data_IF_429117846552
#
_entry.id   IF_429117846552
#
_cell.length_a   1.000
_cell.length_b   1.000
_cell.length_c   1.000
_cell.angle_alpha   90.00
_cell.angle_beta   90.00
_cell.angle_gamma   90.00
#
_symmetry.space_group_name_H-M   'P 1'
#
loop_
_entity.id
_entity.type
_entity.pdbx_description
1 polymer ?
#
# COMPACT_ATOMS: atom_id res chain seq x y z
N UNK A 1 5.49 2.97 -0.60
CA UNK A 1 4.38 1.94 -1.45
C UNK A 1 4.04 2.09 -2.68
N UNK A 2 4.39 3.23 -3.36
CA UNK A 2 4.41 3.54 -4.70
C UNK A 2 5.66 2.60 -5.90
N UNK A 3 6.14 2.32 -5.31
CA UNK A 3 7.12 1.12 -6.35
C UNK A 3 6.71 -0.12 -6.25
N UNK A 4 6.03 -0.63 -5.15
CA UNK A 4 5.11 -1.79 -5.10
C UNK A 4 3.97 -1.97 -5.92
N UNK A 5 3.26 -1.08 -5.51
CA UNK A 5 1.83 -0.87 -6.94
C UNK A 5 2.71 -0.54 -8.68
N UNK A 6 3.51 -0.10 -8.25
CA UNK A 6 4.34 0.20 -10.18
C UNK A 6 4.92 -0.94 -10.74
N UNK A 7 5.40 -2.09 -9.73
CA UNK A 7 6.22 -3.07 -10.22
C UNK A 7 5.09 -4.86 -10.02
N UNK A 8 3.53 -4.43 -9.22
CA UNK A 8 2.56 -4.72 -9.54
C UNK A 8 1.79 -4.47 -10.93
N UNK A 9 2.03 -3.54 -11.54
CA UNK A 9 1.44 -3.14 -12.53
C UNK A 9 0.24 -2.41 -12.70
N UNK A 10 -0.18 -2.02 -11.11
CA UNK A 10 -1.23 -1.28 -11.06
C UNK A 10 -1.54 0.04 -11.34
N UNK A 11 -2.38 0.75 -11.50
CA UNK A 11 -2.54 2.38 -11.12
C UNK A 11 -2.97 2.55 -10.04
N UNK A 12 -3.26 3.92 -9.28
CA UNK A 12 -3.76 3.94 -7.87
C UNK A 12 -5.30 3.86 -8.08
N UNK A 13 -5.58 4.17 -8.84
CA UNK A 13 -7.39 3.61 -9.36
C UNK A 13 -8.14 2.41 -9.25
N UNK A 14 -6.66 1.21 -9.87
CA UNK A 14 -6.95 0.09 -9.83
C UNK A 14 -6.74 -0.60 -8.42
N UNK A 15 -5.47 -0.04 -7.83
CA UNK A 15 -5.67 -0.34 -6.46
C UNK A 15 -6.73 0.11 -5.43
N UNK A 16 -6.78 1.08 -6.02
CA UNK A 16 -8.21 1.30 -4.81
C UNK A 16 -9.63 0.50 -5.09
N UNK A 17 -9.77 0.53 -6.04
CA UNK A 17 -11.02 -0.70 -6.82
C UNK A 17 -10.63 -2.22 -6.00
N UNK A 18 -9.83 -2.35 -5.94
CA UNK A 18 -9.40 -3.62 -5.22
C UNK A 18 -9.73 -3.89 -3.62
N UNK A 19 -9.18 -2.81 -3.35
CA UNK A 19 -9.15 -2.99 -1.96
C UNK A 19 -10.75 -1.88 -1.32
N UNK A 20 -11.12 -1.81 -2.21
CA UNK A 20 -12.44 -0.78 -1.90
C UNK A 20 -12.18 0.55 -0.97
N UNK A 21 -11.29 1.21 -1.02
CA UNK A 21 -10.85 2.86 -0.67
C UNK A 21 -10.86 3.49 -1.66
N UNK A 22 -10.68 4.77 -1.30
CA UNK A 22 -10.84 5.70 -2.41
C UNK A 22 -9.32 6.03 -3.15
N UNK A 23 -9.15 6.92 -4.56
CA UNK A 23 -7.79 6.87 -5.18
C UNK A 23 -6.77 7.86 -4.14
N UNK A 24 -7.57 9.09 -3.54
CA UNK A 24 -7.28 9.98 -2.55
C UNK A 24 -6.50 8.83 -1.18
N UNK A 25 -7.23 7.82 -0.72
CA UNK A 25 -7.00 7.12 -0.11
C UNK A 25 -5.25 6.51 -0.09
N UNK A 26 -5.01 5.73 -1.57
CA UNK A 26 -3.61 5.41 -1.72
C UNK A 26 -2.83 6.15 -2.00
N UNK A 27 -3.42 7.73 -2.44
CA UNK A 27 -2.47 8.75 -3.06
C UNK A 27 -1.64 9.09 -1.29
N UNK A 28 -2.39 8.76 -0.32
CA UNK A 28 -2.05 9.68 1.03
C UNK A 28 -0.97 8.37 1.56
N UNK A 29 -1.43 7.31 1.25
CA UNK A 29 -0.48 6.05 1.82
C UNK A 29 1.23 6.46 0.83
N UNK A 30 0.77 6.52 -0.94
CA UNK A 30 1.89 6.37 -1.06
C UNK A 30 3.14 7.80 -1.07
N UNK A 31 2.51 9.02 -0.54
CA UNK A 31 3.22 10.50 -0.29
C UNK A 31 3.37 10.39 1.34
N UNK A 32 3.05 9.22 1.94
CA UNK A 32 3.54 9.49 3.35
C UNK A 32 2.55 9.96 4.11
N UNK A 33 1.91 10.82 3.61
CA UNK A 33 0.37 11.79 4.55
C UNK A 33 -0.15 11.00 5.55
N UNK A 34 -0.41 9.78 5.15
CA UNK A 34 -1.10 8.65 6.19
C UNK A 34 -0.98 7.43 6.28
N UNK A 35 -0.74 6.73 6.93
CA UNK A 35 -0.36 5.34 7.17
C UNK A 35 -1.46 4.52 6.64
N UNK A 36 -1.65 2.89 6.09
CA UNK A 36 -2.73 2.66 5.84
C UNK A 36 -2.79 1.91 7.65
N UNK A 37 -4.02 2.25 8.04
CA UNK A 37 -4.52 1.86 9.09
C UNK A 37 -5.72 0.66 8.90
N UNK A 38 -5.27 -0.29 8.66
CA UNK A 38 -6.09 -1.53 8.12
C UNK A 38 -5.80 -2.62 9.30
N UNK A 39 -6.77 -3.77 9.35
CA UNK A 39 -6.66 -4.99 9.93
C UNK A 39 -6.59 -6.06 9.32
N UNK A 40 -6.03 -7.01 9.62
CA UNK A 40 -4.76 -7.92 9.18
C UNK A 40 -5.29 -8.37 7.98
N UNK A 41 -6.74 -8.64 7.26
CA UNK A 41 -7.52 -9.06 6.37
C UNK A 41 -7.34 -8.43 5.77
N UNK A 42 -7.06 -7.01 5.40
CA UNK A 42 -7.19 -5.88 5.00
C UNK A 42 -5.92 -5.94 4.16
N UNK A 43 -4.90 -5.69 5.46
CA UNK A 43 -3.12 -6.24 4.99
C UNK A 43 -2.71 -7.17 4.30
N UNK A 44 -3.77 -8.37 4.45
CA UNK A 44 -3.65 -9.20 3.65
C UNK A 44 -3.90 -8.98 2.01
N UNK A 45 -4.97 -8.44 2.13
CA UNK A 45 -5.65 -8.34 0.32
C UNK A 45 -4.95 -7.43 -0.27
N UNK A 46 -4.18 -6.23 0.43
CA UNK A 46 -3.42 -5.28 0.44
C UNK A 46 -1.81 -5.61 -0.48
N UNK A 47 -0.74 -6.99 0.19
CA UNK A 47 -0.35 -7.56 0.08
C UNK A 47 -0.44 -8.72 -1.24
N UNK A 48 -1.44 -9.08 -1.29
CA UNK A 48 -2.12 -9.49 -2.34
C UNK A 48 -2.19 -9.08 -3.49
N UNK A 49 -2.60 -7.46 -3.50
CA UNK A 49 -3.19 -6.79 -4.70
C UNK A 49 -2.07 -6.51 -5.24
N UNK A 50 -0.61 -6.02 -4.74
CA UNK A 50 0.52 -5.47 -4.63
C UNK A 50 1.53 -6.92 -4.91
N UNK A 51 0.89 -7.95 -4.66
CA UNK A 51 2.09 -9.31 -5.16
C UNK A 51 3.36 -9.40 -4.26
N UNK A 52 3.51 -8.86 -2.90
CA UNK A 52 4.09 -8.45 -2.29
C UNK A 52 4.25 -9.01 -0.49
N UNK A 53 5.17 -9.40 -0.03
CA UNK A 53 5.18 -9.95 1.40
C UNK A 53 4.80 -8.81 2.26
N UNK A 54 4.49 -9.14 3.45
CA UNK A 54 4.27 -8.25 4.67
C UNK A 54 5.45 -7.20 4.99
N UNK A 55 6.62 -8.09 5.06
CA UNK A 55 8.04 -7.47 5.27
C UNK A 55 8.39 -6.44 4.42
N UNK A 56 7.84 -6.47 2.81
CA UNK A 56 8.05 -5.39 1.81
C UNK A 56 7.11 -4.62 2.10
N UNK A 57 5.81 -4.89 2.14
CA UNK A 57 4.88 -3.70 2.58
C UNK A 57 5.14 -2.60 3.86
N UNK A 58 6.19 -3.58 4.88
CA UNK A 58 6.53 -2.48 5.96
C UNK A 58 7.07 -1.69 5.40
N UNK A 59 8.47 -2.29 5.43
CA UNK A 59 9.44 -1.34 4.81
C UNK A 59 9.43 -0.48 3.23
N UNK A 60 8.21 -0.40 2.79
CA UNK A 60 7.90 0.55 1.96
C UNK A 60 6.52 1.54 2.51
N UNK A 61 6.38 1.45 3.35
CA UNK A 61 5.13 2.30 3.89
C UNK A 61 5.67 2.71 5.41
N UNK A 62 6.92 2.37 6.15
CA UNK A 62 7.22 3.03 7.09
C UNK A 62 8.87 4.26 6.69
N UNK A 63 8.74 5.26 7.24
CA UNK A 63 9.72 5.85 7.19
C UNK A 63 10.53 5.13 7.43
N UNK A 64 12.06 4.73 6.64
CA UNK A 64 12.38 4.46 7.31
C UNK A 64 13.52 5.36 8.32
N UNK A 65 13.68 5.37 9.35
CA UNK A 65 14.11 6.08 10.81
C UNK A 65 14.56 4.56 11.64
N UNK A 66 15.62 4.54 10.96
CA UNK A 66 16.63 3.76 11.73
C UNK A 66 17.48 5.45 12.48
N UNK A 67 17.30 5.21 13.88
CA UNK A 67 18.57 5.78 14.11
C UNK A 67 19.64 5.54 15.37
#
# INVERSE_FOLDING_TARGET
MQKLRENAGLTQRKLAERLGVTVQTVSNWETGYREPRMNPSQTLKLCQSLNCSLAQLAGAIAPYRDN
#
